data_IF_601519715084
#
_entry.id   IF_601519715084
#
_cell.length_a   1.000
_cell.length_b   1.000
_cell.length_c   1.000
_cell.angle_alpha   90.00
_cell.angle_beta   90.00
_cell.angle_gamma   90.00
#
_symmetry.space_group_name_H-M   'P 1'
#
loop_
_entity.id
_entity.type
_entity.pdbx_description
1 polymer ?
#
# COMPACT_ATOMS: atom_id res chain seq x y z
N UNK A 1 40.87 0.39 12.85
CA UNK A 1 40.44 0.96 11.96
C UNK A 1 39.20 0.01 11.74
N UNK A 2 37.58 0.32 12.36
CA UNK A 2 36.25 -0.81 11.38
C UNK A 2 36.32 -0.22 9.94
N UNK A 3 36.42 -0.41 9.21
CA UNK A 3 35.99 -0.59 8.05
C UNK A 3 34.81 -0.55 7.93
N UNK A 4 34.27 0.84 7.43
CA UNK A 4 32.82 1.30 7.40
C UNK A 4 32.11 0.26 6.25
N UNK A 5 31.52 -0.05 6.94
CA UNK A 5 30.35 -1.23 6.26
C UNK A 5 30.08 -0.27 5.07
N UNK A 6 30.51 -0.58 4.46
CA UNK A 6 29.66 0.41 2.93
C UNK A 6 28.50 -0.37 2.79
N UNK A 7 27.44 -0.13 2.81
CA UNK A 7 25.82 -0.53 2.66
C UNK A 7 26.04 0.62 1.11
N UNK A 8 25.28 -0.52 -0.05
CA UNK A 8 24.79 -0.26 -1.62
C UNK A 8 23.86 -1.19 -1.27
N UNK A 9 23.09 -0.01 -2.00
CA UNK A 9 21.73 -0.70 -3.25
C UNK A 9 21.94 -1.35 -4.63
N UNK A 10 21.90 -2.76 -3.98
CA UNK A 10 22.06 -3.36 -5.11
C UNK A 10 21.15 -3.49 -6.47
N UNK A 11 19.76 -3.74 -5.55
CA UNK A 11 18.28 -4.09 -6.08
C UNK A 11 17.56 -3.23 -5.73
N UNK A 12 16.56 -2.50 -6.51
CA UNK A 12 15.21 -1.87 -6.38
C UNK A 12 14.24 -2.54 -7.28
N UNK A 13 12.92 -2.89 -6.57
CA UNK A 13 12.01 -3.25 -7.31
C UNK A 13 10.52 -2.46 -6.82
N UNK A 14 9.64 -2.29 -7.87
CA UNK A 14 8.76 -1.36 -7.30
C UNK A 14 7.56 -2.26 -7.79
N UNK A 15 6.10 -2.53 -7.01
CA UNK A 15 5.49 -3.56 -7.06
C UNK A 15 4.06 -2.59 -6.93
N UNK A 16 3.23 -2.96 -7.30
CA UNK A 16 1.13 -2.68 -7.28
C UNK A 16 0.86 -3.49 -7.25
N UNK A 17 -0.58 -3.52 -6.40
CA UNK A 17 -1.91 -4.55 -6.64
C UNK A 17 -2.44 -3.74 -7.66
N UNK A 18 -2.67 -5.08 -8.38
CA UNK A 18 -3.61 -4.77 -9.67
C UNK A 18 -4.81 -5.19 -9.36
N UNK A 19 -6.01 -4.68 -10.30
CA UNK A 19 -7.20 -4.87 -9.79
C UNK A 19 -8.15 -6.51 -9.02
N UNK A 20 -7.01 -7.57 -9.10
CA UNK A 20 -7.56 -8.62 -9.33
C UNK A 20 -6.85 -9.15 -7.60
N UNK A 21 -6.12 -8.41 -7.08
CA UNK A 21 -5.37 -8.34 -5.82
C UNK A 21 -4.30 -9.38 -6.04
N UNK A 22 -3.66 -8.95 -7.05
CA UNK A 22 -2.30 -9.47 -7.17
C UNK A 22 -1.50 -8.76 -7.10
N UNK A 23 0.14 -8.89 -6.62
CA UNK A 23 1.41 -8.00 -6.32
C UNK A 23 2.03 -8.51 -7.46
N UNK A 24 1.88 -7.18 -8.39
CA UNK A 24 2.88 -7.25 -9.82
C UNK A 24 4.12 -6.49 -9.24
N UNK A 25 5.25 -6.97 -10.34
CA UNK A 25 6.25 -6.31 -10.54
C UNK A 25 6.16 -5.22 -11.69
N UNK A 26 5.91 -4.29 -11.64
CA UNK A 26 6.24 -2.70 -12.63
C UNK A 26 7.37 -2.53 -12.86
N UNK A 27 8.34 -2.34 -12.11
CA UNK A 27 9.90 -1.74 -12.34
C UNK A 27 10.41 -2.33 -11.31
N UNK A 28 11.89 -2.76 -11.96
CA UNK A 28 13.08 -3.22 -11.13
C UNK A 28 14.22 -3.20 -11.90
N UNK A 29 15.37 -2.92 -10.63
CA UNK A 29 16.71 -2.17 -11.00
C UNK A 29 17.95 -3.25 -10.35
N UNK A 30 18.82 -3.51 -10.87
CA UNK A 30 19.83 -4.52 -10.53
C UNK A 30 19.46 -6.15 -10.54
N UNK A 31 18.78 -6.63 -11.18
CA UNK A 31 18.29 -7.76 -11.81
C UNK A 31 18.60 -7.90 -13.11
N UNK A 32 19.20 -9.47 -13.28
CA UNK A 32 19.65 -9.35 -14.42
C UNK A 32 18.29 -9.55 -15.46
N UNK A 33 18.55 -9.80 -16.88
CA UNK A 33 17.64 -9.89 -17.81
C UNK A 33 16.85 -11.29 -17.78
N UNK A 34 17.52 -12.27 -17.21
CA UNK A 34 16.83 -13.84 -16.62
C UNK A 34 16.00 -13.84 -16.19
N UNK A 35 15.59 -12.90 -14.74
CA UNK A 35 15.10 -12.93 -13.30
C UNK A 35 13.91 -12.93 -13.50
N UNK A 36 12.96 -12.33 -14.73
CA UNK A 36 11.91 -12.38 -15.61
C UNK A 36 11.05 -11.32 -14.78
N UNK A 37 11.16 -10.00 -13.38
CA UNK A 37 10.68 -9.88 -12.58
C UNK A 37 9.67 -8.82 -13.47
N UNK A 38 10.22 -8.33 -14.24
CA UNK A 38 8.90 -7.11 -13.95
C UNK A 38 7.83 -7.96 -15.01
N UNK A 39 6.45 -7.78 -14.85
CA UNK A 39 5.21 -8.05 -14.84
C UNK A 39 4.85 -9.67 -14.16
N UNK A 40 6.10 -9.67 -13.55
CA UNK A 40 5.74 -11.37 -12.26
C UNK A 40 4.73 -10.69 -11.62
N UNK A 41 3.71 -11.80 -11.27
CA UNK A 41 2.16 -11.51 -10.74
C UNK A 41 2.66 -12.78 -9.10
N UNK A 42 2.35 -12.42 -7.81
CA UNK A 42 2.05 -13.12 -6.70
C UNK A 42 0.68 -12.65 -6.12
N UNK A 43 -0.22 -13.72 -5.65
CA UNK A 43 -1.26 -13.68 -4.90
C UNK A 43 -1.02 -13.05 -3.31
N UNK A 44 -1.92 -11.73 -3.60
CA UNK A 44 -2.18 -10.97 -1.83
C UNK A 44 -1.99 -11.92 -0.41
N UNK A 45 -2.41 -13.26 -1.16
CA UNK A 45 -2.46 -14.44 0.01
C UNK A 45 -1.48 -15.27 0.07
N UNK A 46 -0.38 -15.03 -0.63
CA UNK A 46 0.73 -16.27 -1.05
C UNK A 46 2.12 -15.67 0.15
N UNK A 47 2.58 -16.74 0.76
CA UNK A 47 3.42 -16.54 1.19
C UNK A 47 4.99 -15.91 0.80
N UNK A 48 4.71 -14.97 0.70
CA UNK A 48 5.75 -13.91 -0.15
C UNK A 48 6.17 -12.63 1.42
N UNK A 49 7.37 -12.13 0.69
CA UNK A 49 7.67 -11.38 1.81
C UNK A 49 6.95 -9.87 1.21
N UNK A 50 6.75 -9.23 0.04
CA UNK A 50 6.02 -8.90 -1.04
C UNK A 50 4.25 -8.72 -0.60
N UNK A 51 3.93 -10.00 -0.09
CA UNK A 51 2.34 -10.34 0.18
C UNK A 51 2.17 -9.55 1.74
N UNK A 52 3.19 -10.21 2.76
CA UNK A 52 3.13 -9.80 3.93
C UNK A 52 3.53 -8.28 4.67
N UNK A 53 3.95 -7.73 3.43
CA UNK A 53 4.59 -5.92 3.58
C UNK A 53 2.68 -4.83 2.77
N UNK A 54 2.26 -5.94 1.89
CA UNK A 54 1.25 -5.30 1.48
C UNK A 54 -0.47 -5.30 2.25
N UNK A 55 -0.32 -6.92 2.90
CA UNK A 55 -1.75 -6.80 3.66
C UNK A 55 -1.01 -6.09 4.98
N UNK A 56 -0.27 -6.28 5.76
CA UNK A 56 0.36 -5.30 7.10
C UNK A 56 0.47 -3.68 7.02
N UNK A 57 0.68 -3.72 5.60
CA UNK A 57 0.78 -1.73 5.53
C UNK A 57 2.06 -1.82 6.62
N UNK A 58 2.90 -2.53 6.82
CA UNK A 58 4.05 -2.34 7.41
C UNK A 58 5.24 -2.18 6.99
N UNK A 59 6.34 -1.88 6.99
CA UNK A 59 7.31 -2.22 6.78
C UNK A 59 8.28 -3.60 6.99
N UNK A 60 8.59 -4.15 6.38
CA UNK A 60 9.17 -5.67 6.35
C UNK A 60 10.73 -5.16 6.01
N UNK A 61 11.50 -6.11 6.90
CA UNK A 61 13.15 -6.05 7.06
C UNK A 61 13.54 -7.08 6.63
N UNK A 62 14.56 -7.92 5.77
CA UNK A 62 14.47 -8.96 5.35
C UNK A 62 16.43 -9.70 5.18
N UNK A 63 16.91 -10.44 5.99
CA UNK A 63 17.71 -10.62 5.91
C UNK A 63 17.51 -12.19 4.72
N UNK A 64 19.26 -12.59 4.51
CA UNK A 64 19.46 -13.88 3.98
C UNK A 64 18.64 -15.12 4.63
N UNK A 65 18.64 -15.13 6.12
CA UNK A 65 18.06 -16.15 6.53
C UNK A 65 16.36 -16.44 6.49
N UNK A 66 15.91 -14.86 6.21
CA UNK A 66 14.33 -14.66 6.47
C UNK A 66 13.95 -15.73 4.81
N UNK A 67 14.82 -14.97 4.26
CA UNK A 67 14.12 -15.92 2.55
C UNK A 67 14.44 -17.10 2.49
N UNK A 68 15.46 -18.32 3.04
CA UNK A 68 15.76 -19.06 3.09
C UNK A 68 15.18 -19.74 3.70
N UNK A 69 14.64 -19.43 5.28
CA UNK A 69 14.02 -20.05 6.11
C UNK A 69 12.30 -19.55 5.90
N UNK A 70 12.01 -18.60 6.54
CA UNK A 70 10.29 -17.95 6.47
C UNK A 70 10.04 -18.02 5.05
N UNK A 71 10.36 -17.76 4.65
CA UNK A 71 9.98 -17.20 2.74
C UNK A 71 10.69 -18.04 1.74
N UNK A 72 10.99 -19.56 2.05
CA UNK A 72 11.93 -20.21 1.02
C UNK A 72 10.91 -20.66 -0.15
N UNK A 73 9.89 -20.80 -0.27
CA UNK A 73 9.43 -20.68 -1.53
C UNK A 73 9.22 -19.55 -2.09
N UNK A 74 10.04 -18.17 -2.20
CA UNK A 74 9.49 -17.09 -2.76
C UNK A 74 10.70 -17.47 -3.82
N UNK A 75 10.55 -17.77 -5.15
CA UNK A 75 10.75 -17.80 -6.50
C UNK A 75 12.11 -17.34 -6.91
N UNK A 76 12.18 -15.82 -6.08
CA UNK A 76 13.26 -15.21 -6.72
C UNK A 76 14.80 -15.44 -5.95
N UNK A 77 15.00 -16.44 -5.37
CA UNK A 77 16.23 -17.07 -4.39
C UNK A 77 17.24 -17.39 -5.29
N UNK A 78 17.09 -17.28 -6.43
CA UNK A 78 18.25 -17.84 -7.70
C UNK A 78 19.65 -17.09 -7.46
N UNK A 79 19.28 -15.51 -7.06
CA UNK A 79 20.38 -14.51 -6.60
C UNK A 79 20.12 -13.97 -5.08
N UNK A 80 19.99 -14.71 -4.23
CA UNK A 80 20.06 -14.27 -2.51
C UNK A 80 21.34 -13.82 -2.59
N UNK A 81 22.66 -14.57 -2.90
CA UNK A 81 24.04 -14.20 -2.60
C UNK A 81 24.45 -12.64 -2.70
N UNK A 82 23.98 -12.17 -3.59
CA UNK A 82 24.21 -10.58 -4.13
C UNK A 82 24.05 -9.81 -3.12
N UNK A 83 22.85 -10.08 -2.59
CA UNK A 83 22.86 -8.71 -0.92
C UNK A 83 22.76 -9.83 0.01
N UNK A 84 22.57 -8.83 1.41
CA UNK A 84 22.47 -9.18 2.94
C UNK A 84 21.58 -9.43 3.18
N UNK A 85 20.89 -7.81 3.11
CA UNK A 85 19.27 -8.06 3.44
C UNK A 85 18.66 -6.77 2.63
N UNK A 86 17.25 -6.84 3.24
CA UNK A 86 16.72 -5.78 2.06
C UNK A 86 15.01 -5.44 3.07
N UNK A 87 14.66 -4.52 2.35
CA UNK A 87 13.65 -3.47 3.04
C UNK A 87 12.52 -3.60 1.84
N UNK A 88 11.00 -3.62 2.87
CA UNK A 88 9.91 -3.42 1.81
C UNK A 88 9.58 -2.45 2.08
N UNK A 89 9.06 -1.75 1.60
CA UNK A 89 8.28 -0.42 2.30
C UNK A 89 6.79 0.56 1.44
N UNK A 90 6.07 -0.56 1.89
CA UNK A 90 4.63 -0.07 1.53
C UNK A 90 4.48 1.04 1.76
N UNK A 91 4.41 2.03 0.54
CA UNK A 91 3.95 3.43 0.94
C UNK A 91 2.73 3.90 0.05
N UNK A 92 1.56 2.94 0.01
CA UNK A 92 0.13 3.52 -0.40
C UNK A 92 -0.45 2.05 0.24
N UNK A 93 -1.78 2.04 0.01
CA UNK A 93 -2.55 0.75 -0.58
C UNK A 93 -2.25 0.03 -1.60
N UNK A 94 -1.53 0.36 -2.35
CA UNK A 94 -1.33 0.09 -3.63
C UNK A 94 0.12 -0.28 -4.40
N UNK A 95 0.99 0.45 -3.44
CA UNK A 95 2.23 0.37 -4.06
C UNK A 95 3.31 -0.33 -2.86
N UNK A 96 4.70 -0.74 -3.24
CA UNK A 96 5.60 -1.32 -2.61
C UNK A 96 6.93 -0.93 -2.82
N UNK A 97 8.09 -0.54 -2.27
CA UNK A 97 8.94 -0.48 -2.99
C UNK A 97 10.06 -1.26 -2.08
N UNK A 98 10.68 -1.87 -2.62
CA UNK A 98 11.76 -3.09 -2.10
C UNK A 98 13.43 -2.57 -2.80
N UNK A 99 13.94 -2.44 -1.58
CA UNK A 99 15.63 -2.10 -1.64
C UNK A 99 16.07 -3.42 -1.07
N UNK A 100 17.21 -4.14 -1.79
CA UNK A 100 18.11 -4.86 -1.21
C UNK A 100 19.61 -4.58 -1.18
N UNK A 101 20.31 -4.49 -0.17
CA UNK A 101 21.48 -4.16 -0.11
C UNK A 101 23.02 -5.08 0.64
N UNK A 102 24.32 -4.72 0.38
CA UNK A 102 25.28 -5.24 0.46
C UNK A 102 25.59 -5.66 2.33
N UNK A 103 25.09 -4.74 3.07
CA UNK A 103 25.25 -4.84 4.52
C UNK A 103 24.02 -5.46 5.21
N UNK A 104 23.78 -5.41 6.38
CA UNK A 104 22.71 -5.84 7.57
C UNK A 104 21.97 -4.34 7.60
N UNK A 105 20.64 -4.18 7.32
CA UNK A 105 20.18 -2.91 7.43
C UNK A 105 19.60 -2.45 9.26
N UNK A 106 19.53 -3.87 9.55
CA UNK A 106 18.94 -3.42 11.98
C UNK A 106 20.62 -3.06 12.02
N UNK A 107 21.26 -3.52 11.56
CA UNK A 107 22.32 -2.86 12.14
C UNK A 107 23.17 -1.63 12.19
N UNK A 108 22.51 -0.52 11.17
CA UNK A 108 22.29 0.64 10.68
C UNK A 108 21.68 1.32 12.21
N UNK A 109 22.60 2.26 12.96
CA UNK A 109 22.12 3.03 13.77
C UNK A 109 21.08 3.84 13.17
N UNK A 110 19.39 4.14 13.79
CA UNK A 110 18.60 5.16 12.66
C UNK A 110 17.92 4.52 11.88
N UNK A 111 18.30 3.26 11.33
CA UNK A 111 17.62 2.89 9.91
C UNK A 111 16.18 3.22 10.13
N UNK A 112 15.51 2.56 11.05
CA UNK A 112 13.74 2.63 11.41
C UNK A 112 13.64 4.27 10.77
N UNK A 113 14.48 5.39 11.41
CA UNK A 113 13.86 6.66 10.79
C UNK A 113 13.76 6.87 9.86
N UNK A 114 15.67 6.66 8.94
CA UNK A 114 15.65 6.72 7.76
C UNK A 114 14.47 6.17 6.91
N UNK A 115 14.35 4.81 7.24
CA UNK A 115 13.06 4.41 6.21
C UNK A 115 11.36 4.81 6.26
N UNK A 116 11.45 5.18 7.55
CA UNK A 116 10.09 5.88 7.62
C UNK A 116 9.69 7.13 6.93
N UNK A 117 11.14 7.91 6.88
CA UNK A 117 11.46 8.96 6.32
C UNK A 117 11.24 8.89 4.70
N UNK A 118 11.84 7.91 4.11
CA UNK A 118 11.73 7.45 2.46
C UNK A 118 10.64 7.06 2.06
N UNK A 119 9.58 6.07 3.17
CA UNK A 119 8.37 6.20 3.07
C UNK A 119 7.51 7.19 3.36
N UNK A 120 7.58 8.23 3.96
CA UNK A 120 6.71 9.22 3.36
C UNK A 120 6.80 10.00 2.57
N UNK A 121 8.35 10.18 1.79
CA UNK A 121 8.77 11.22 0.60
C UNK A 121 7.96 9.87 -0.47
N UNK A 122 8.20 8.88 -0.78
CA UNK A 122 7.96 8.29 -1.65
C UNK A 122 6.19 8.10 -1.65
N UNK A 123 5.25 7.94 -0.23
CA UNK A 123 3.89 8.10 -0.14
C UNK A 123 3.38 9.41 -0.54
N UNK A 124 3.95 10.43 -0.68
CA UNK A 124 3.93 11.89 -1.16
C UNK A 124 4.49 11.57 -2.62
N UNK A 125 5.23 11.11 -3.06
CA UNK A 125 5.56 11.27 -4.50
C UNK A 125 4.11 10.50 -5.37
N UNK A 126 4.15 9.02 -4.89
CA UNK A 126 2.93 8.61 -5.59
C UNK A 126 1.46 9.32 -5.22
N UNK A 127 1.61 9.92 -4.59
CA UNK A 127 0.41 11.22 -4.60
C UNK A 127 0.47 11.99 -5.59
N UNK A 128 1.39 13.02 -5.70
CA UNK A 128 2.13 14.00 -6.77
C UNK A 128 1.47 13.18 -8.08
N UNK A 129 2.03 11.64 -8.39
CA UNK A 129 1.80 10.82 -9.54
C UNK A 129 0.77 10.70 -10.06
N UNK A 130 -0.49 10.06 -8.90
CA UNK A 130 -1.50 10.04 -9.27
C UNK A 130 -2.17 10.98 -9.93
N UNK A 131 -2.37 12.23 -9.19
CA UNK A 131 -3.02 13.00 -8.77
C UNK A 131 -2.90 14.27 -9.73
N UNK A 132 -1.63 14.20 -10.88
CA UNK A 132 -1.19 15.09 -11.71
C UNK A 132 -1.96 16.43 -11.06
N UNK A 133 -0.16 17.19 -10.64
CA UNK A 133 -0.40 18.88 -10.16
C UNK A 133 -1.76 19.24 -9.54
N UNK A 134 -2.45 18.05 -9.39
CA UNK A 134 -3.54 18.77 -8.13
C UNK A 134 -3.33 19.31 -6.80
N UNK A 135 -3.86 20.37 -6.37
CA UNK A 135 -4.05 21.39 -4.79
C UNK A 135 -3.50 20.02 -3.53
N UNK A 136 -2.18 19.99 -2.97
CA UNK A 136 -2.17 19.47 -1.99
C UNK A 136 -2.60 19.48 -0.59
N UNK A 137 -3.14 20.72 -0.54
CA UNK A 137 -4.53 20.51 0.32
C UNK A 137 -5.40 19.87 0.72
N UNK A 138 -6.16 19.15 -0.16
CA UNK A 138 -6.99 17.64 0.12
C UNK A 138 -6.42 16.76 0.30
N UNK A 139 -5.16 16.76 0.17
CA UNK A 139 -4.33 15.23 0.32
C UNK A 139 -3.96 14.98 1.60
N UNK A 140 -3.69 15.92 2.50
CA UNK A 140 -3.34 15.77 3.92
C UNK A 140 -4.64 15.11 4.84
N UNK A 141 -5.75 15.69 4.08
CA UNK A 141 -7.20 14.86 4.52
C UNK A 141 -7.63 13.60 4.69
N UNK A 142 -7.40 12.96 3.60
CA UNK A 142 -7.52 11.46 3.00
C UNK A 142 -6.75 10.34 3.66
N UNK A 143 -7.35 10.23 4.78
CA UNK A 143 -6.59 8.45 4.93
C UNK A 143 -7.79 7.44 4.06
N UNK A 144 -7.35 6.60 3.43
CA UNK A 144 -8.35 5.81 2.89
C UNK A 144 -8.68 4.85 3.95
N UNK A 145 -8.49 5.02 4.87
CA UNK A 145 -9.59 4.07 6.49
C UNK A 145 -10.80 5.14 6.49
N UNK A 146 -12.08 4.55 6.70
CA UNK A 146 -13.19 5.02 7.11
C UNK A 146 -13.31 6.12 8.56
N UNK A 147 -13.34 6.90 9.34
CA UNK A 147 -13.60 6.72 10.47
C UNK A 147 -15.07 6.23 10.96
N UNK A 148 -14.70 5.77 12.23
CA UNK A 148 -15.98 5.27 13.00
C UNK A 148 -17.39 5.81 12.44
N UNK A 149 -17.64 7.20 12.43
CA UNK A 149 -19.15 7.85 11.60
C UNK A 149 -19.05 7.21 10.65
N UNK A 150 -18.12 7.40 9.79
CA UNK A 150 -18.23 7.17 7.89
C UNK A 150 -18.56 5.80 7.91
N UNK A 151 -18.03 4.73 8.94
CA UNK A 151 -18.68 3.61 8.43
C UNK A 151 -20.03 3.48 9.14
N UNK A 152 -20.50 3.55 10.25
CA UNK A 152 -21.95 4.02 10.38
C UNK A 152 -22.77 4.61 9.11
N UNK A 153 -22.36 5.49 8.88
CA UNK A 153 -23.02 5.92 7.91
C UNK A 153 -23.41 5.22 6.19
N UNK A 154 -21.82 4.35 6.81
CA UNK A 154 -21.71 3.37 4.89
C UNK A 154 -22.98 1.87 5.07
N UNK A 155 -22.73 1.67 6.67
CA UNK A 155 -23.90 0.36 7.02
C UNK A 155 -25.32 0.81 6.69
N UNK A 156 -25.61 1.95 7.55
CA UNK A 156 -27.39 2.67 7.43
C UNK A 156 -27.48 3.16 5.33
N UNK A 157 -26.61 3.23 4.32
CA UNK A 157 -26.63 2.93 3.33
C UNK A 157 -26.69 2.13 3.03
N UNK A 158 -25.75 1.42 3.16
CA UNK A 158 -26.26 -0.28 3.00
C UNK A 158 -27.81 -1.17 3.29
N UNK A 159 -28.32 -0.34 4.38
CA UNK A 159 -29.95 -0.63 4.89
C UNK A 159 -30.32 0.53 3.37
N UNK A 160 -30.41 0.69 2.98
CA UNK A 160 -31.35 1.53 2.21
C UNK A 160 -31.66 2.89 2.70
N UNK A 161 -31.21 3.37 3.34
CA UNK A 161 -31.56 4.36 4.11
C UNK A 161 -31.22 6.23 3.07
N UNK A 162 -31.83 6.60 3.15
CA UNK A 162 -31.43 8.20 2.19
C UNK A 162 -30.86 8.93 3.69
N UNK A 163 -30.23 10.07 2.95
CA UNK A 163 -29.46 10.84 3.69
C UNK A 163 -30.15 11.63 4.33
N UNK A 164 -31.78 11.92 4.60
CA UNK A 164 -32.38 12.53 5.47
C UNK A 164 -32.41 11.62 6.21
N UNK A 165 -33.05 10.51 6.31
CA UNK A 165 -32.93 9.16 7.24
C UNK A 165 -32.06 9.11 7.82
N UNK A 166 -30.33 8.85 7.43
CA UNK A 166 -29.55 9.07 8.25
C UNK A 166 -29.37 9.82 8.95
N UNK A 167 -29.82 11.56 8.43
CA UNK A 167 -29.15 12.56 9.30
C UNK A 167 -30.17 12.33 10.93
N UNK A 168 -31.49 12.42 10.35
CA UNK A 168 -32.53 12.08 11.57
C UNK A 168 -32.23 10.82 12.49
N UNK A 169 -31.66 9.79 12.21
CA UNK A 169 -31.26 8.82 12.66
C UNK A 169 -29.75 9.16 13.67
N UNK A 170 -28.66 10.07 13.13
CA UNK A 170 -28.06 10.56 13.54
C UNK A 170 -27.56 12.14 14.07
N UNK A 171 -28.56 12.20 13.80
CA UNK A 171 -29.06 13.99 14.66
C UNK A 171 -28.42 14.87 13.73
N UNK A 172 -27.60 15.01 12.33
CA UNK A 172 -26.99 15.40 11.79
C UNK A 172 -28.21 16.67 10.75
N UNK A 173 -27.34 17.19 9.96
CA UNK A 173 -28.45 17.71 8.98
C UNK A 173 -27.37 16.94 7.83
N UNK A 174 -29.09 16.96 6.89
CA UNK A 174 -28.56 16.15 5.62
C UNK A 174 -27.75 16.49 4.79
N UNK A 175 -27.09 17.97 4.68
CA UNK A 175 -25.93 18.43 3.93
C UNK A 175 -24.56 17.75 4.31
N UNK A 176 -24.88 17.64 6.06
CA UNK A 176 -23.88 16.82 6.56
C UNK A 176 -23.56 15.59 6.13
N UNK A 177 -24.25 14.66 6.11
CA UNK A 177 -24.51 13.48 5.76
C UNK A 177 -24.18 13.20 4.40
N UNK A 178 -24.57 14.24 3.27
CA UNK A 178 -24.01 14.51 1.96
C UNK A 178 -23.03 14.59 1.46
N UNK A 179 -22.08 15.10 2.14
CA UNK A 179 -20.82 15.43 2.27
C UNK A 179 -19.91 14.28 2.32
N UNK A 180 -19.62 13.49 4.07
CA UNK A 180 -19.83 12.33 4.47
C UNK A 180 -19.86 11.64 3.14
N UNK A 181 -21.45 11.16 2.56
CA UNK A 181 -21.28 10.42 1.43
C UNK A 181 -20.14 10.32 0.67
N UNK A 182 -20.19 11.74 -0.04
CA UNK A 182 -19.04 12.11 -0.95
C UNK A 182 -17.75 11.77 -0.55
N UNK A 183 -17.13 11.82 0.40
CA UNK A 183 -15.71 11.42 1.24
C UNK A 183 -15.75 10.03 1.22
N UNK A 184 -16.94 9.05 2.13
CA UNK A 184 -16.95 7.93 1.68
C UNK A 184 -17.34 7.22 0.62
N UNK A 185 -17.55 7.66 -0.94
CA UNK A 185 -17.69 7.01 -1.89
C UNK A 185 -16.22 6.96 -2.66
N UNK A 186 -15.50 8.29 -1.88
CA UNK A 186 -14.08 8.51 -2.83
C UNK A 186 -12.83 7.39 -1.53
N UNK A 187 -13.37 7.57 -0.99
CA UNK A 187 -12.25 6.43 0.05
C UNK A 187 -12.69 5.28 -0.06
N UNK A 188 -13.42 4.83 -1.07
CA UNK A 188 -13.98 3.40 -1.34
C UNK A 188 -13.94 3.06 -2.93
N UNK A 189 -13.57 4.19 -3.94
CA UNK A 189 -13.01 4.30 -5.57
C UNK A 189 -14.05 4.14 -6.39
N UNK A 190 -15.49 4.52 -5.59
CA UNK A 190 -17.03 4.42 -5.95
C UNK A 190 -17.62 5.59 -6.46
N UNK A 191 -18.28 5.98 -7.73
CA UNK A 191 -18.71 6.97 -8.01
C UNK A 191 -19.96 7.14 -7.25
N UNK A 192 -20.54 6.68 -6.91
CA UNK A 192 -21.81 6.78 -5.88
C UNK A 192 -22.39 5.61 -5.10
N UNK A 193 -23.76 5.86 -4.49
CA UNK A 193 -24.60 4.58 -4.00
C UNK A 193 -25.13 3.62 -4.98
N UNK A 194 -24.84 3.83 -6.54
CA UNK A 194 -25.29 2.55 -7.21
C UNK A 194 -24.72 1.61 -7.32
N UNK A 195 -23.10 2.33 -7.03
CA UNK A 195 -21.99 1.05 -7.25
C UNK A 195 -21.87 0.37 -5.98
N UNK A 196 -22.74 0.75 -4.99
CA UNK A 196 -22.71 -0.32 -3.60
C UNK A 196 -24.10 -1.57 -3.98
N UNK A 197 -24.31 -1.50 -4.98
CA UNK A 197 -25.33 -2.63 -5.77
C UNK A 197 -26.54 -2.21 -4.79
N UNK A 198 -26.87 -0.93 -4.46
CA UNK A 198 -28.06 -0.39 -3.67
C UNK A 198 -29.20 0.50 -5.01
N UNK A 199 -29.39 -0.27 -5.43
CA UNK A 199 -30.27 0.43 -6.98
C UNK A 199 -32.33 0.11 -6.60
N UNK A 200 -33.12 1.51 -6.45
CA UNK A 200 -34.42 1.96 -6.03
C UNK A 200 -35.19 1.44 -7.69
N UNK A 201 -34.03 0.79 -8.12
CA UNK A 201 -34.91 0.38 -9.82
C UNK A 201 -35.91 -0.95 -9.32
N UNK A 202 -37.10 -0.37 -8.99
CA UNK A 202 -38.60 -1.43 -8.44
C UNK A 202 -39.17 -0.92 -7.57
N UNK A 203 -39.49 0.32 -7.68
CA UNK A 203 -41.00 0.64 -7.78
C UNK A 203 -41.46 2.19 -8.10
#
# INVERSE_FOLDING_TARGET
MAESLLVRVQRIAISRIDQYGNLECVSAYGFSDNDQLIGHKSALRSDSPGSAAAVTLSVIYLTREDLTGRYRNFAFAEHIDDFSSAVLIPVSNNAIYGFAVTGILQEIPGIDEFVQCLRSIFAFYEVIKLNGSGNLTSLIQESSQLTKRQFLILELIKENLTNADIATNLGYSESTIRQETIVIYRKLGINGRKDLGLDRSGK
#
